data_IF_245388847724
#
_entry.id   IF_245388847724
#
_cell.length_a   1.000
_cell.length_b   1.000
_cell.length_c   1.000
_cell.angle_alpha   90.00
_cell.angle_beta   90.00
_cell.angle_gamma   90.00
#
_symmetry.space_group_name_H-M   'P 1'
#
loop_
_entity.id
_entity.type
_entity.pdbx_description
1 polymer ?
#
# COMPACT_ATOMS: atom_id res chain seq x y z
N UNK A 1 18.06 13.39 -8.80
CA UNK A 1 17.93 13.10 -7.24
C UNK A 1 17.65 11.43 -6.99
N UNK A 2 16.57 10.95 -7.41
CA UNK A 2 16.26 9.21 -7.99
C UNK A 2 17.24 8.57 -8.26
N UNK A 3 18.07 9.13 -9.11
CA UNK A 3 19.39 7.96 -9.80
C UNK A 3 20.29 7.94 -8.83
N UNK A 4 20.59 8.90 -7.77
CA UNK A 4 21.36 9.37 -7.01
C UNK A 4 21.66 8.43 -5.20
N UNK A 5 19.93 8.47 -5.38
CA UNK A 5 20.08 7.86 -4.05
C UNK A 5 19.75 6.04 -4.34
N UNK A 6 19.61 5.83 -5.62
CA UNK A 6 19.48 3.91 -6.04
C UNK A 6 20.72 3.99 -5.86
N UNK A 7 21.64 4.70 -6.95
CA UNK A 7 23.19 4.53 -6.31
C UNK A 7 24.04 4.45 -5.03
N UNK A 8 23.69 5.23 -4.65
CA UNK A 8 24.06 5.10 -2.48
C UNK A 8 23.60 3.94 -2.32
N UNK A 9 22.32 3.74 -1.99
CA UNK A 9 22.14 2.62 -1.61
C UNK A 9 22.73 1.13 -2.44
N UNK A 10 22.69 1.04 -3.44
CA UNK A 10 23.45 -0.38 -4.17
C UNK A 10 24.77 -0.38 -3.68
N UNK A 11 25.64 1.32 -2.95
CA UNK A 11 26.68 1.13 -2.94
C UNK A 11 27.39 1.06 -1.47
N UNK A 12 25.67 0.61 -0.39
CA UNK A 12 26.27 0.73 1.06
C UNK A 12 25.61 -1.11 1.07
N UNK A 13 24.92 -1.79 0.02
CA UNK A 13 24.60 -3.23 0.01
C UNK A 13 25.42 -3.91 -0.49
N UNK A 14 26.60 -3.19 -1.22
CA UNK A 14 27.32 -4.13 -2.04
C UNK A 14 27.25 -4.96 -3.37
N UNK A 15 26.47 -4.38 -3.40
CA UNK A 15 25.81 -5.40 -4.98
C UNK A 15 26.17 -4.85 -6.06
N UNK A 16 26.96 -5.33 -6.47
CA UNK A 16 27.42 -5.17 -8.41
C UNK A 16 26.10 -5.44 -8.90
N UNK A 17 25.43 -6.76 -8.40
CA UNK A 17 24.64 -7.53 -9.21
C UNK A 17 23.45 -6.48 -9.31
N UNK A 18 23.03 -5.61 -8.36
CA UNK A 18 21.60 -5.22 -8.15
C UNK A 18 21.99 -3.33 -9.52
N UNK A 19 23.19 -3.52 -9.68
CA UNK A 19 23.31 -2.35 -10.56
C UNK A 19 22.45 -2.67 -11.86
N UNK A 20 22.85 -3.47 -12.42
CA UNK A 20 22.13 -4.33 -13.53
C UNK A 20 20.38 -4.07 -13.92
N UNK A 21 19.98 -3.61 -12.94
CA UNK A 21 18.92 -3.43 -12.76
C UNK A 21 18.04 -2.09 -13.35
N UNK A 22 19.23 -1.26 -13.94
CA UNK A 22 18.69 -0.06 -14.26
C UNK A 22 17.21 -0.27 -15.80
N UNK A 23 15.82 -0.45 -15.33
CA UNK A 23 14.82 0.29 -16.15
C UNK A 23 14.46 -0.98 -16.87
N UNK A 24 14.84 -2.28 -16.23
CA UNK A 24 14.07 -3.33 -16.82
C UNK A 24 13.78 -4.20 -16.18
N UNK A 25 12.19 -4.96 -15.86
CA UNK A 25 11.58 -5.73 -15.61
C UNK A 25 12.27 -7.08 -15.29
N UNK A 26 12.88 -7.20 -14.67
CA UNK A 26 13.78 -8.58 -14.39
C UNK A 26 13.17 -9.58 -14.51
N UNK A 27 13.10 -10.67 -15.91
CA UNK A 27 12.39 -11.92 -15.47
C UNK A 27 12.72 -12.64 -13.89
N UNK A 28 11.21 -13.64 -13.68
CA UNK A 28 11.63 -14.44 -12.58
C UNK A 28 13.02 -15.10 -12.75
N UNK A 29 13.93 -15.08 -11.87
CA UNK A 29 15.19 -15.81 -11.95
C UNK A 29 14.87 -17.56 -11.67
N UNK A 30 15.00 -18.16 -13.45
CA UNK A 30 14.02 -19.99 -13.31
C UNK A 30 14.97 -20.78 -11.75
N UNK A 31 16.15 -19.98 -11.58
CA UNK A 31 16.57 -20.85 -10.43
C UNK A 31 16.32 -20.89 -8.69
N UNK A 32 15.89 -19.37 -8.81
CA UNK A 32 15.39 -18.80 -6.95
C UNK A 32 13.52 -18.67 -7.13
N UNK A 33 13.45 -19.01 -8.79
CA UNK A 33 11.52 -18.90 -8.52
C UNK A 33 11.03 -17.70 -8.04
N UNK A 34 11.79 -16.06 -7.72
CA UNK A 34 11.45 -15.08 -7.76
C UNK A 34 12.10 -13.79 -7.98
N UNK A 35 11.80 -12.63 -7.84
CA UNK A 35 11.91 -11.55 -8.82
C UNK A 35 12.08 -10.85 -7.38
N UNK A 36 13.00 -9.73 -7.08
CA UNK A 36 13.20 -8.26 -6.09
C UNK A 36 12.91 -7.37 -7.06
N UNK A 37 12.54 -6.54 -6.89
CA UNK A 37 12.87 -4.69 -7.41
C UNK A 37 12.43 -4.13 -6.80
N UNK A 38 13.89 -3.02 -6.56
CA UNK A 38 13.86 -1.71 -5.97
C UNK A 38 13.56 -0.80 -6.71
N UNK A 39 12.53 0.27 -6.39
CA UNK A 39 11.62 0.87 -6.16
C UNK A 39 11.71 2.14 -5.45
N UNK A 40 11.57 3.39 -6.52
CA UNK A 40 12.02 5.12 -6.08
C UNK A 40 10.84 5.82 -6.67
N UNK A 41 10.57 6.41 -5.96
CA UNK A 41 9.02 7.10 -6.26
C UNK A 41 8.20 7.60 -7.24
N UNK A 42 8.24 8.08 -8.02
CA UNK A 42 7.06 7.62 -9.36
C UNK A 42 7.46 5.96 -9.95
N UNK A 43 8.16 5.18 -9.84
CA UNK A 43 8.27 3.94 -9.97
C UNK A 43 7.37 2.90 -9.19
N UNK A 44 7.08 3.76 -8.11
CA UNK A 44 6.39 3.05 -6.97
C UNK A 44 4.72 3.11 -7.28
N UNK A 45 4.46 4.20 -7.78
CA UNK A 45 3.09 4.42 -8.09
C UNK A 45 3.41 3.50 -9.42
N UNK A 46 3.70 3.46 -10.56
CA UNK A 46 3.66 2.38 -11.84
C UNK A 46 3.11 1.22 -11.45
N UNK A 47 4.17 0.71 -10.54
CA UNK A 47 4.53 -0.57 -10.04
C UNK A 47 3.05 -1.33 -9.29
N UNK A 48 2.57 -0.12 -8.03
CA UNK A 48 1.58 -0.44 -7.35
C UNK A 48 0.37 -0.53 -8.10
N UNK A 49 -0.26 0.39 -9.45
CA UNK A 49 -1.31 -0.01 -10.38
C UNK A 49 -0.69 -0.92 -11.77
N UNK A 50 0.09 -0.92 -12.02
CA UNK A 50 0.62 -2.71 -12.60
C UNK A 50 0.28 -3.60 -11.68
N UNK A 51 0.40 -4.08 -10.48
CA UNK A 51 0.44 -4.59 -9.84
C UNK A 51 -1.05 -5.20 -9.62
N UNK A 52 -2.48 -3.80 -9.73
CA UNK A 52 -3.86 -3.89 -9.32
C UNK A 52 -4.53 -4.23 -10.63
N UNK A 53 -3.90 -3.94 -11.74
CA UNK A 53 -4.38 -4.11 -12.72
C UNK A 53 -4.21 -5.87 -13.52
N UNK A 54 -2.90 -6.36 -12.79
CA UNK A 54 -2.73 -7.52 -13.25
C UNK A 54 -3.10 -8.63 -12.25
N UNK A 55 -3.97 -8.30 -11.05
CA UNK A 55 -4.49 -8.85 -10.23
C UNK A 55 -5.48 -9.82 -10.94
N UNK A 56 -5.40 -11.02 -10.08
CA UNK A 56 -6.05 -12.48 -10.71
C UNK A 56 -7.65 -12.50 -10.57
N UNK A 57 -8.40 -13.12 -11.39
CA UNK A 57 -10.01 -12.97 -11.16
C UNK A 57 -10.11 -14.84 -11.09
N UNK A 58 -10.78 -15.12 -9.54
CA UNK A 58 -10.32 -14.90 -8.83
C UNK A 58 -9.28 -14.82 -8.05
N UNK A 59 -8.54 -13.28 -7.79
CA UNK A 59 -7.70 -13.28 -6.48
C UNK A 59 -7.99 -12.46 -5.26
N UNK A 60 -6.49 -12.18 -4.65
CA UNK A 60 -6.96 -11.34 -3.30
C UNK A 60 -6.08 -10.26 -3.40
N UNK A 61 -6.51 -9.38 -2.96
CA UNK A 61 -5.80 -8.05 -2.93
C UNK A 61 -5.63 -7.21 -1.78
N UNK A 62 -4.67 -7.58 -0.51
CA UNK A 62 -4.39 -6.51 1.00
C UNK A 62 -3.87 -5.68 0.54
N UNK A 63 -4.20 -4.76 1.14
CA UNK A 63 -3.85 -3.21 1.66
C UNK A 63 -3.55 -2.95 2.67
N UNK A 64 -2.57 -2.48 3.47
CA UNK A 64 -2.40 -2.03 4.43
C UNK A 64 -1.47 -0.62 4.59
N UNK A 65 -2.28 -0.25 5.40
CA UNK A 65 -1.66 1.90 4.81
C UNK A 65 -1.91 2.94 5.62
N UNK A 66 -0.01 3.65 5.87
CA UNK A 66 -0.83 4.61 7.09
C UNK A 66 -1.53 5.98 6.10
N UNK A 67 -1.07 6.26 4.98
CA UNK A 67 -1.65 7.26 4.17
C UNK A 67 -2.63 6.62 2.98
N UNK A 68 -3.61 7.00 2.12
CA UNK A 68 -4.59 6.20 1.41
C UNK A 68 -4.89 7.70 1.01
N UNK A 69 -4.66 8.44 -0.22
CA UNK A 69 -5.10 9.27 -0.89
C UNK A 69 -5.09 9.20 -2.33
N UNK A 70 -4.11 8.68 -2.95
CA UNK A 70 -4.09 8.83 -4.44
C UNK A 70 -5.11 8.72 -5.03
N UNK A 71 -5.62 9.28 -6.27
CA UNK A 71 -7.50 8.73 -6.64
C UNK A 71 -6.54 7.60 -7.92
N UNK A 72 -5.44 7.91 -8.80
CA UNK A 72 -5.41 6.58 -9.28
C UNK A 72 -5.00 5.26 -8.83
N UNK A 73 -4.74 4.95 -7.68
CA UNK A 73 -4.58 3.59 -6.91
C UNK A 73 -5.86 3.83 -6.67
N UNK A 74 -6.65 4.76 -5.61
CA UNK A 74 -8.36 4.51 -5.65
C UNK A 74 -9.13 4.03 -6.01
N UNK A 75 -8.96 4.39 -7.28
CA UNK A 75 -9.89 4.19 -8.60
C UNK A 75 -9.43 2.93 -8.81
N UNK A 76 -7.78 2.37 -9.05
CA UNK A 76 -7.51 0.84 -9.54
C UNK A 76 -8.15 -0.24 -8.55
N UNK A 77 -7.76 -0.02 -7.08
CA UNK A 77 -8.03 -0.72 -6.04
C UNK A 77 -10.36 -1.34 -6.28
N UNK A 78 -11.01 -0.05 -6.71
CA UNK A 78 -12.48 -0.29 -7.26
C UNK A 78 -12.73 -1.07 -8.24
N UNK A 79 -11.95 -0.53 -9.19
CA UNK A 79 -11.67 -1.23 -10.51
C UNK A 79 -11.50 -2.91 -10.62
N UNK A 80 -10.54 -3.22 -9.39
CA UNK A 80 -10.30 -4.54 -8.88
C UNK A 80 -11.57 -5.51 -8.83
N UNK A 81 -11.93 -4.86 -8.01
CA UNK A 81 -13.17 -5.30 -7.04
C UNK A 81 -14.22 -5.35 -7.62
N UNK A 82 -14.24 -4.56 -8.91
CA UNK A 82 -15.82 -4.85 -9.89
C UNK A 82 -15.26 -6.11 -11.26
N UNK A 83 -14.15 -6.12 -10.94
CA UNK A 83 -13.85 -7.41 -11.89
C UNK A 83 -13.59 -8.62 -11.18
N UNK A 84 -14.42 -8.94 -9.57
CA UNK A 84 -14.57 -9.65 -8.94
C UNK A 84 -12.79 -10.05 -8.36
N UNK A 85 -12.10 -9.32 -7.90
CA UNK A 85 -10.91 -9.62 -6.91
C UNK A 85 -11.52 -9.69 -5.44
N UNK A 86 -10.96 -10.24 -4.27
CA UNK A 86 -11.43 -9.83 -3.15
C UNK A 86 -10.28 -9.04 -2.34
N UNK A 87 -11.23 -7.73 -2.34
CA UNK A 87 -9.93 -6.57 -1.80
C UNK A 87 -10.25 -6.17 -0.42
N UNK A 88 -9.28 -6.42 0.26
CA UNK A 88 -9.26 -5.75 1.44
C UNK A 88 -8.10 -4.97 2.81
N UNK A 89 -8.90 -4.38 2.95
CA UNK A 89 -7.90 -2.83 3.50
C UNK A 89 -8.14 -2.11 4.85
N UNK A 90 -6.91 -2.42 5.33
CA UNK A 90 -6.32 -1.86 7.00
C UNK A 90 -5.87 -0.38 6.78
N UNK A 91 -6.37 0.70 7.29
CA UNK A 91 -5.93 2.20 6.71
C UNK A 91 -5.67 2.40 9.32
N UNK A 92 -4.75 2.69 8.84
CA UNK A 92 -4.43 3.94 10.34
C UNK A 92 -5.77 5.34 10.09
N UNK A 93 -6.24 5.40 11.25
CA UNK A 93 -7.83 6.33 11.52
C UNK A 93 -7.17 7.60 11.34
N UNK A 94 -5.84 7.65 10.91
CA UNK A 94 -5.54 9.39 11.17
C UNK A 94 -6.04 10.19 12.36
N UNK A 95 -5.62 9.25 13.14
CA UNK A 95 -6.44 10.15 14.44
C UNK A 95 -5.14 11.01 15.47
N UNK A 96 -4.09 10.13 15.41
CA UNK A 96 -2.78 10.87 16.03
C UNK A 96 -1.42 10.58 14.99
N UNK A 97 -0.79 11.84 15.31
CA UNK A 97 0.39 12.28 14.43
C UNK A 97 1.28 13.33 15.52
N UNK A 98 2.63 12.80 15.92
CA UNK A 98 3.32 13.75 16.37
C UNK A 98 2.89 14.52 17.70
N UNK A 99 2.33 13.68 18.20
CA UNK A 99 1.61 14.17 19.79
C UNK A 99 0.56 14.98 19.36
N UNK A 100 -0.16 15.14 18.31
CA UNK A 100 -1.13 15.73 18.25
C UNK A 100 -2.60 15.17 17.35
N UNK A 101 -3.68 15.27 18.04
CA UNK A 101 -4.72 14.79 17.51
C UNK A 101 -5.43 15.32 16.00
N UNK A 102 -4.69 14.17 14.99
CA UNK A 102 -5.79 14.49 13.71
C UNK A 102 -7.12 14.72 13.72
N UNK A 103 -7.78 15.08 12.44
CA UNK A 103 -8.97 14.59 12.13
C UNK A 103 -9.83 13.57 11.04
N UNK A 104 -8.73 12.88 10.97
CA UNK A 104 -9.49 11.40 10.15
C UNK A 104 -8.71 11.77 8.74
N UNK A 105 -8.25 13.09 8.68
CA UNK A 105 -7.54 13.43 6.84
C UNK A 105 -6.11 12.84 6.62
N UNK A 106 -6.27 11.74 5.27
CA UNK A 106 -7.26 11.64 3.96
C UNK A 106 -7.70 10.50 4.36
N UNK A 107 -7.43 9.46 5.21
CA UNK A 107 -8.00 7.97 5.67
C UNK A 107 -9.66 7.72 5.36
N UNK A 108 -10.09 8.56 6.41
CA UNK A 108 -11.30 8.47 6.73
C UNK A 108 -12.05 8.87 5.29
N UNK A 109 -12.07 9.71 4.82
CA UNK A 109 -12.61 9.94 3.46
C UNK A 109 -12.21 9.34 2.11
N UNK A 110 -11.08 8.31 1.97
CA UNK A 110 -10.53 6.97 1.34
C UNK A 110 -11.72 5.97 1.35
N UNK A 111 -11.70 5.86 2.94
CA UNK A 111 -12.13 4.74 3.61
C UNK A 111 -13.76 4.72 3.53
N UNK A 112 -14.76 6.10 3.47
CA UNK A 112 -15.88 6.03 3.15
C UNK A 112 -16.13 5.61 1.70
N UNK A 113 -14.99 5.97 0.98
CA UNK A 113 -15.63 6.04 -0.79
C UNK A 113 -15.22 4.05 -0.83
N UNK A 114 -14.46 3.42 -0.38
CA UNK A 114 -13.85 2.48 -0.08
C UNK A 114 -14.91 1.67 -0.23
N UNK A 115 -15.85 1.67 1.03
CA UNK A 115 -17.06 0.81 1.80
C UNK A 115 -18.19 1.42 0.71
N UNK A 116 -18.60 2.45 0.53
CA UNK A 116 -19.55 3.01 -0.53
C UNK A 116 -19.58 1.99 -1.59
N UNK A 117 -18.41 0.92 -2.35
CA UNK A 117 -18.76 0.38 -3.11
C UNK A 117 -18.27 -0.81 -2.51
N UNK A 118 -18.63 -1.54 -1.32
CA UNK A 118 -18.44 -2.40 -0.58
C UNK A 118 -17.04 -3.44 -0.66
N UNK A 119 -15.57 -2.25 -0.70
CA UNK A 119 -14.60 -3.05 -0.33
C UNK A 119 -14.87 -3.22 1.30
N UNK A 120 -14.80 -4.38 2.32
CA UNK A 120 -14.09 -4.31 3.00
C UNK A 120 -13.17 -3.19 3.68
N UNK A 121 -13.57 -2.64 4.76
CA UNK A 121 -12.57 -1.86 5.74
C UNK A 121 -12.08 -2.16 7.01
N UNK A 122 -11.50 -2.28 7.73
CA UNK A 122 -11.08 -1.72 9.27
C UNK A 122 -9.85 -0.56 9.40
N UNK A 123 -10.08 -0.56 10.53
CA UNK A 123 -9.20 0.46 10.98
C UNK A 123 -7.73 -0.07 11.73
N UNK A 124 -6.71 0.53 11.71
CA UNK A 124 -5.43 0.27 12.75
C UNK A 124 -6.11 0.42 13.88
N UNK A 125 -5.94 -0.74 15.37
CA UNK A 125 -6.12 -0.03 16.33
C UNK A 125 -5.44 0.59 17.33
N UNK A 126 -5.23 1.82 16.83
CA UNK A 126 -3.36 3.01 17.68
C UNK A 126 -4.41 3.43 18.87
N UNK A 127 -3.25 3.03 20.30
CA UNK A 127 -3.54 3.63 21.13
C UNK A 127 -2.27 4.70 21.74
N UNK A 128 -2.05 5.74 20.59
CA UNK A 128 -1.23 6.59 20.72
C UNK A 128 -0.33 6.82 19.73
N UNK A 129 -0.17 5.65 19.09
CA UNK A 129 1.02 5.41 18.08
C UNK A 129 0.50 5.32 16.63
N UNK A 130 0.87 5.11 15.82
CA UNK A 130 0.86 5.43 14.05
C UNK A 130 0.71 3.70 13.29
N UNK A 131 0.18 3.35 12.75
CA UNK A 131 -0.23 2.58 11.79
C UNK A 131 0.82 2.43 11.27
N UNK A 132 1.98 2.66 10.87
CA UNK A 132 2.89 3.33 9.83
C UNK A 132 3.12 1.89 9.19
N UNK A 133 2.35 1.40 8.53
CA UNK A 133 3.23 0.02 8.01
C UNK A 133 2.55 0.94 6.07
N UNK A 134 3.25 0.25 5.13
CA UNK A 134 2.89 0.66 3.68
C UNK A 134 3.19 -0.80 2.93
N UNK A 135 2.29 -1.53 2.68
CA UNK A 135 2.26 -2.86 2.37
C UNK A 135 0.85 -3.09 1.09
N UNK A 136 1.41 -3.14 0.22
CA UNK A 136 0.51 -3.88 -0.91
C UNK A 136 0.67 -5.35 -1.27
N UNK A 137 -0.26 -6.54 -0.87
CA UNK A 137 -0.12 -7.48 -1.62
C UNK A 137 -1.06 -7.96 -2.52
N UNK A 138 -0.74 -8.68 -3.76
CA UNK A 138 -1.58 -8.62 -4.78
C UNK A 138 -1.61 -10.11 -4.96
N UNK A 139 -2.26 -11.52 -5.52
CA UNK A 139 -2.64 -12.34 -6.43
C UNK A 139 -2.23 -12.05 -7.51
N UNK A 140 -1.74 -12.67 -8.04
CA UNK A 140 -1.43 -12.72 -9.80
C UNK A 140 -2.06 -14.08 -10.38
N UNK A 141 -1.85 -14.26 -11.36
CA UNK A 141 -2.09 -15.53 -12.18
C UNK A 141 -0.93 -16.44 -12.20
N UNK A 142 -1.17 -17.98 -12.34
CA UNK A 142 0.28 -18.47 -11.97
C UNK A 142 0.63 -18.65 -11.14
N UNK A 143 -0.80 -19.16 -9.90
CA UNK A 143 0.04 -19.08 -8.47
C UNK A 143 1.35 -18.44 -7.88
N UNK A 144 1.51 -17.10 -8.71
CA UNK A 144 2.34 -15.78 -7.97
C UNK A 144 1.54 -14.96 -7.26
N UNK A 145 2.26 -14.10 -6.39
CA UNK A 145 2.23 -12.87 -5.87
C UNK A 145 3.11 -11.95 -5.55
N UNK A 146 2.72 -10.35 -6.09
CA UNK A 146 3.74 -9.71 -5.33
C UNK A 146 3.20 -9.07 -4.45
N UNK A 147 4.38 -8.68 -3.56
CA UNK A 147 4.22 -8.17 -2.05
C UNK A 147 5.25 -6.57 -2.68
N UNK A 148 4.67 -5.62 -2.17
CA UNK A 148 4.93 -4.04 -2.40
C UNK A 148 5.26 -3.66 -0.67
N UNK A 149 6.36 -3.57 -0.52
CA UNK A 149 6.75 -2.66 0.87
C UNK A 149 7.81 -1.26 0.81
N UNK A 150 7.68 -0.35 1.83
CA UNK A 150 8.75 0.62 1.76
C UNK A 150 7.91 1.57 2.36
N UNK A 151 8.58 2.99 2.02
CA UNK A 151 8.53 3.90 2.86
C UNK A 151 7.08 4.26 2.34
N UNK A 152 6.49 4.22 1.07
CA UNK A 152 5.78 5.36 0.53
C UNK A 152 4.45 5.03 0.86
N UNK A 153 4.23 5.96 1.04
CA UNK A 153 2.47 6.44 1.49
C UNK A 153 1.68 6.61 0.08
N UNK A 154 0.42 5.88 0.06
CA UNK A 154 -0.13 5.76 -0.68
C UNK A 154 -0.86 7.56 -1.20
N UNK A 155 -0.13 8.25 -1.35
CA UNK A 155 -1.00 9.52 -1.72
C UNK A 155 0.03 10.40 -2.66
N UNK A 156 -0.49 11.46 -3.28
CA UNK A 156 -0.01 12.32 -4.25
C UNK A 156 1.37 12.78 -4.28
N UNK A 157 1.59 13.20 -2.70
CA UNK A 157 3.04 13.60 -2.36
C UNK A 157 4.38 12.90 -2.33
N UNK A 158 3.92 11.50 -1.80
CA UNK A 158 4.97 10.06 -2.02
C UNK A 158 5.09 9.57 -3.17
N UNK A 159 4.09 10.00 -4.31
CA UNK A 159 4.22 9.22 -5.14
C UNK A 159 4.40 9.46 -6.40
N UNK A 160 4.18 11.15 -6.36
CA UNK A 160 3.92 11.77 -7.52
C UNK A 160 5.61 13.08 -7.73
N UNK A 161 6.80 11.94 -7.12
CA UNK A 161 8.08 12.69 -6.75
C UNK A 161 8.25 14.20 -6.01
N UNK A 162 7.13 14.21 -5.32
CA UNK A 162 7.54 14.97 -3.97
C UNK A 162 8.11 15.27 -3.34
N UNK A 163 8.35 13.52 -2.32
CA UNK A 163 9.13 13.14 -1.54
C UNK A 163 10.18 12.13 -2.37
N UNK A 164 10.93 12.55 -1.17
CA UNK A 164 12.13 10.81 -1.79
C UNK A 164 11.43 9.39 -0.65
N UNK A 165 10.94 8.37 -1.77
CA UNK A 165 10.76 7.20 -1.15
C UNK A 165 11.34 6.29 -1.93
N UNK A 166 11.45 4.85 -1.14
CA UNK A 166 12.05 3.65 -1.42
C UNK A 166 11.12 2.68 -1.37
N UNK A 167 10.71 1.71 -2.05
CA UNK A 167 10.14 0.40 -1.49
C UNK A 167 10.54 -0.93 -2.52
N UNK A 168 10.28 -2.16 -1.98
CA UNK A 168 10.63 -3.06 -2.63
C UNK A 168 9.44 -3.88 -3.27
N UNK A 169 9.48 -4.31 -4.14
CA UNK A 169 8.20 -5.00 -5.22
C UNK A 169 9.02 -6.45 -5.18
N UNK A 170 8.54 -7.48 -4.10
CA UNK A 170 8.59 -9.01 -4.21
C UNK A 170 7.89 -9.59 -4.85
N UNK A 171 8.44 -10.28 -6.10
CA UNK A 171 7.50 -11.82 -6.75
C UNK A 171 7.88 -12.71 -6.82
N UNK A 172 7.16 -13.77 -6.29
CA UNK A 172 7.55 -15.13 -6.00
C UNK A 172 5.93 -16.23 -5.96
N UNK A 173 5.94 -17.36 -6.03
CA UNK A 173 5.16 -18.09 -5.95
C UNK A 173 4.28 -18.31 -4.53
N UNK A 174 2.64 -18.25 -4.48
CA UNK A 174 2.02 -18.15 -3.39
C UNK A 174 2.66 -19.12 -1.98
N UNK A 175 2.69 -20.24 -2.44
CA UNK A 175 3.74 -20.83 -1.17
C UNK A 175 5.31 -20.81 -0.82
N UNK A 176 5.81 -19.24 -1.48
CA UNK A 176 6.90 -18.85 -1.03
C UNK A 176 6.80 -18.40 0.69
N UNK A 177 7.79 -18.63 1.50
CA UNK A 177 7.74 -17.55 2.53
C UNK A 177 7.67 -17.02 3.02
N UNK A 178 7.67 -15.78 2.19
CA UNK A 178 7.71 -14.43 2.33
C UNK A 178 6.20 -14.38 2.14
N UNK A 179 5.42 -14.76 0.71
CA UNK A 179 4.24 -14.76 0.91
C UNK A 179 3.10 -14.94 1.88
N UNK A 180 3.39 -16.28 2.44
CA UNK A 180 2.84 -16.59 3.33
C UNK A 180 2.58 -15.71 4.59
N UNK A 181 3.80 -15.82 4.98
CA UNK A 181 4.18 -14.54 6.20
C UNK A 181 3.28 -13.78 6.04
N UNK A 182 3.24 -12.72 4.39
CA UNK A 182 2.91 -11.38 4.52
C UNK A 182 1.35 -11.74 4.21
N UNK A 183 0.58 -12.76 3.65
CA UNK A 183 -0.86 -13.37 3.94
C UNK A 183 -1.34 -13.46 5.34
N UNK A 184 -0.33 -14.35 6.18
CA UNK A 184 -0.76 -14.80 8.07
C UNK A 184 -0.52 -13.34 8.73
N UNK A 185 0.33 -12.60 8.23
CA UNK A 185 0.25 -11.19 9.17
C UNK A 185 -1.01 -10.22 8.79
N UNK A 186 -1.36 -9.88 7.41
CA UNK A 186 -2.59 -9.62 7.44
C UNK A 186 -3.92 -9.93 8.30
N UNK A 187 -4.19 -11.66 7.67
CA UNK A 187 -5.12 -12.19 8.33
C UNK A 187 -4.99 -12.38 10.16
N UNK A 188 -3.82 -12.26 10.48
CA UNK A 188 -3.71 -11.85 12.17
C UNK A 188 -4.51 -10.65 12.68
N UNK A 189 -3.67 -9.83 11.78
CA UNK A 189 -4.32 -7.82 11.84
C UNK A 189 -5.87 -8.10 11.91
N UNK A 190 -6.82 -8.78 10.34
CA UNK A 190 -7.72 -8.65 10.27
C UNK A 190 -8.49 -9.48 11.05
N UNK A 191 -8.26 -10.45 11.29
CA UNK A 191 -8.87 -11.04 12.46
C UNK A 191 -8.74 -11.08 13.94
N UNK A 192 -8.15 -10.29 14.32
CA UNK A 192 -7.77 -9.83 15.28
C UNK A 192 -7.25 -11.35 16.68
N UNK A 193 -6.36 -11.88 16.08
CA UNK A 193 -5.91 -13.09 15.80
C UNK A 193 -4.77 -13.46 17.34
N UNK A 194 -4.87 -14.38 18.11
CA UNK A 194 -3.94 -14.66 19.51
C UNK A 194 -4.63 -13.93 20.66
N UNK A 195 -5.96 -13.23 20.62
CA UNK A 195 -6.81 -12.44 21.80
C UNK A 195 -5.88 -11.05 21.91
N UNK A 196 -5.38 -10.96 20.85
CA UNK A 196 -4.78 -9.05 20.96
C UNK A 196 -5.98 -8.35 19.48
N UNK A 197 -5.83 -7.13 19.76
CA UNK A 197 -6.77 -6.52 18.85
C UNK A 197 -5.69 -5.30 18.47
N UNK A 198 -6.12 -5.71 17.05
CA UNK A 198 -4.54 -4.84 16.05
C UNK A 198 -5.82 -4.59 15.19
N UNK A 199 -6.91 -4.28 14.98
CA UNK A 199 -7.55 -3.60 13.93
C UNK A 199 -9.59 -3.42 14.66
N UNK A 200 -10.11 -2.37 14.01
CA UNK A 200 -11.28 -2.06 14.74
C UNK A 200 -12.02 -2.24 13.72
N UNK A 201 -13.72 -2.08 13.55
CA UNK A 201 -14.48 -2.41 12.60
C UNK A 201 -14.42 -0.50 11.72
N UNK A 202 -15.02 -0.69 10.98
CA UNK A 202 -15.51 0.47 10.15
C UNK A 202 -15.75 1.82 10.36
N UNK A 203 -16.84 1.26 10.89
CA UNK A 203 -17.94 1.87 11.82
C UNK A 203 -17.58 2.97 13.33
N UNK A 204 -16.26 3.15 13.73
CA UNK A 204 -15.90 3.51 15.13
C UNK A 204 -15.07 5.15 14.92
N UNK A 205 -14.61 5.03 13.16
CA UNK A 205 -14.28 6.23 12.82
C UNK A 205 -14.70 6.25 11.55
N UNK A 206 -16.00 6.56 11.24
CA UNK A 206 -16.59 6.58 10.23
C UNK A 206 -16.84 7.78 10.08
N UNK A 207 -16.41 8.84 8.85
CA UNK A 207 -16.57 10.04 8.56
C UNK A 207 -17.84 10.41 8.22
N UNK A 208 -18.85 11.09 9.05
CA UNK A 208 -20.35 11.56 8.57
C UNK A 208 -20.02 13.12 7.52
N UNK A 209 -19.04 13.95 8.15
CA UNK A 209 -19.07 15.27 7.29
C UNK A 209 -18.59 15.08 6.01
N UNK A 210 -19.42 16.07 5.50
CA UNK A 210 -19.70 16.39 3.94
C UNK A 210 -18.23 17.41 4.06
N UNK A 211 -18.22 18.62 5.16
CA UNK A 211 -17.06 19.82 5.02
C UNK A 211 -15.43 19.18 4.54
N UNK A 212 -15.19 18.52 5.57
CA UNK A 212 -14.45 17.34 5.41
C UNK A 212 -14.13 16.95 4.39
N UNK A 213 -15.08 16.11 3.66
CA UNK A 213 -14.93 15.43 2.24
C UNK A 213 -14.25 16.67 1.36
N UNK A 214 -14.72 17.83 1.19
CA UNK A 214 -14.43 18.60 0.51
C UNK A 214 -12.81 19.13 0.44
N UNK A 215 -12.88 19.90 2.02
CA UNK A 215 -11.46 19.95 2.17
C UNK A 215 -10.45 19.06 1.86
N UNK A 216 -10.92 17.61 2.34
CA UNK A 216 -9.74 17.09 1.71
C UNK A 216 -9.59 16.72 -0.05
N UNK A 217 -10.53 16.74 -0.26
CA UNK A 217 -10.56 16.90 -2.24
C UNK A 217 -10.00 17.89 -2.37
N UNK A 218 -9.83 19.29 -2.17
CA UNK A 218 -9.11 20.09 -2.61
C UNK A 218 -7.64 20.07 -2.05
N UNK A 219 -7.27 19.53 -1.08
CA UNK A 219 -5.74 19.69 -0.64
C UNK A 219 -5.04 18.40 -1.38
N UNK A 220 -5.88 17.98 -1.74
CA UNK A 220 -5.33 16.07 -2.87
C UNK A 220 -5.03 16.66 -4.16
N UNK A 221 -6.20 17.65 -4.94
CA UNK A 221 -6.15 18.59 -5.66
C UNK A 221 -5.18 19.34 -5.83
N UNK A 222 -4.70 20.04 -5.18
CA UNK A 222 -4.00 21.00 -5.31
C UNK A 222 -2.37 20.89 -4.91
N UNK A 223 -2.14 19.33 -4.01
CA UNK A 223 -0.90 19.16 -3.57
C UNK A 223 -0.62 19.83 -2.51
N UNK A 224 -1.00 20.65 -2.06
CA UNK A 224 -0.91 21.07 -0.55
C UNK A 224 -1.40 20.93 0.52
N UNK A 225 -1.14 19.08 0.61
CA UNK A 225 -1.27 18.09 1.55
C UNK A 225 0.27 17.96 2.11
N UNK A 226 -0.39 17.89 3.88
CA UNK A 226 1.01 17.79 4.28
C UNK A 226 1.38 16.15 4.64
N UNK A 227 0.43 15.43 4.13
CA UNK A 227 -0.03 14.16 4.07
C UNK A 227 0.80 13.26 2.67
#
# INVERSE_FOLDING_TARGET
>A
MGNDAEAAVLRISGGEELIAARGGSRALDPKSGHRLELLTERKIKDKALDMLEAAAVPGRIELSMFYLADRDIVRALLDAKQRGCEVRVILDPSKDAFGRTKNGVPNRQTAARLVKKEIPLRWAATHGEQFHVKMLYVELDNDLATLLLGSGNFTRRNLDNFNAECDLAFTAPLGHEVMVRARDTFERWWNNADGEIHTADYTVYEDRSVLRRISAWMKETTGLSSF
#
